data_IF_931032874276
#
_entry.id   IF_931032874276
#
_cell.length_a   1.000
_cell.length_b   1.000
_cell.length_c   1.000
_cell.angle_alpha   90.00
_cell.angle_beta   90.00
_cell.angle_gamma   90.00
#
_symmetry.space_group_name_H-M   'P 1'
#
loop_
_entity.id
_entity.type
_entity.pdbx_description
1 polymer ?
#
# COMPACT_ATOMS: atom_id res chain seq x y z
N UNK A 1 -1.69 6.39 -7.45
CA UNK A 1 -1.68 6.21 -6.22
C UNK A 1 -0.86 4.59 -5.70
N UNK A 2 0.58 4.49 -5.86
CA UNK A 2 0.89 3.49 -5.33
C UNK A 2 0.76 2.88 -6.80
N UNK A 3 1.88 3.38 -7.58
CA UNK A 3 1.81 2.26 -9.18
C UNK A 3 3.22 1.59 -8.86
N UNK A 4 4.13 1.71 -8.54
CA UNK A 4 5.33 1.05 -8.60
C UNK A 4 4.80 -0.17 -7.91
N UNK A 5 4.56 -0.04 -6.36
CA UNK A 5 3.51 -1.36 -5.72
C UNK A 5 3.13 -2.26 -6.64
N UNK A 6 1.82 -1.70 -6.82
CA UNK A 6 1.37 -2.31 -7.59
C UNK A 6 1.81 -3.32 -9.01
N UNK A 7 2.78 -2.73 -9.81
CA UNK A 7 3.48 -3.13 -10.56
C UNK A 7 4.11 -4.45 -9.89
N UNK A 8 4.63 -4.33 -8.70
CA UNK A 8 5.46 -5.03 -7.95
C UNK A 8 4.61 -6.65 -7.83
N UNK A 9 3.38 -6.06 -7.25
CA UNK A 9 2.85 -7.16 -6.63
C UNK A 9 2.71 -7.85 -7.92
N UNK A 10 1.85 -7.69 -8.84
CA UNK A 10 1.31 -8.38 -10.57
C UNK A 10 2.97 -9.19 -10.62
N UNK A 11 3.93 -8.43 -10.56
CA UNK A 11 4.99 -9.39 -10.97
C UNK A 11 5.66 -10.45 -9.80
N UNK A 12 4.87 -10.49 -8.80
CA UNK A 12 5.53 -11.35 -7.92
C UNK A 12 4.04 -12.38 -7.37
N UNK A 13 3.21 -12.12 -8.56
CA UNK A 13 1.64 -13.19 -8.72
C UNK A 13 1.28 -12.68 -7.54
N UNK A 14 0.67 -11.62 -6.68
CA UNK A 14 0.02 -11.14 -5.64
C UNK A 14 -1.08 -10.53 -6.33
N UNK A 15 -2.72 -11.13 -5.70
CA UNK A 15 -3.57 -10.37 -6.18
C UNK A 15 -3.62 -9.14 -5.34
N UNK A 16 -4.05 -7.93 -5.75
CA UNK A 16 -4.84 -6.49 -4.87
C UNK A 16 -6.27 -6.48 -4.98
N UNK A 17 -6.33 -5.34 -4.14
CA UNK A 17 -7.88 -4.63 -4.34
C UNK A 17 -7.76 -3.19 -4.22
N UNK A 18 -8.46 -2.23 -4.45
CA UNK A 18 -8.17 -1.15 -3.94
C UNK A 18 -9.76 -0.21 -3.91
N UNK A 19 -9.37 0.65 -2.63
CA UNK A 19 -10.71 1.41 -1.60
C UNK A 19 -10.27 2.55 -1.74
N UNK A 20 -11.07 3.95 -1.99
CA UNK A 20 -10.78 5.21 -1.76
C UNK A 20 -12.29 5.23 -0.98
N UNK A 21 -11.65 6.19 0.60
CA UNK A 21 -12.57 6.69 1.23
C UNK A 21 -12.28 7.83 1.37
N UNK A 22 -13.11 8.77 1.76
CA UNK A 22 -13.17 10.08 1.64
C UNK A 22 -14.57 10.58 2.98
N UNK A 23 -13.66 10.23 4.14
CA UNK A 23 -14.59 10.74 5.56
C UNK A 23 -14.90 12.28 5.49
N UNK A 24 -15.80 12.79 5.79
CA UNK A 24 -16.50 13.81 5.86
C UNK A 24 -15.77 14.52 7.15
N UNK A 25 -15.27 14.30 8.22
CA UNK A 25 -15.01 14.48 9.09
C UNK A 25 -13.77 15.08 9.62
N UNK A 26 -12.80 14.31 8.41
CA UNK A 26 -10.95 14.52 8.32
C UNK A 26 -10.28 14.55 7.09
N UNK A 27 -9.61 15.82 7.16
CA UNK A 27 -9.00 15.84 5.91
C UNK A 27 -8.10 15.54 4.98
N UNK A 28 -7.90 14.52 5.55
CA UNK A 28 -7.20 13.49 4.88
C UNK A 28 -8.35 12.29 4.37
N UNK A 29 -8.37 12.07 2.87
CA UNK A 29 -8.82 11.30 2.01
C UNK A 29 -7.72 9.60 2.27
N UNK A 30 -8.57 8.45 2.38
CA UNK A 30 -7.31 7.22 2.61
C UNK A 30 -7.80 6.66 1.68
N UNK A 31 -6.40 5.65 0.83
CA UNK A 31 -6.89 4.84 0.24
C UNK A 31 -6.09 3.71 0.38
N UNK A 32 -6.40 2.58 0.33
CA UNK A 32 -6.33 1.16 0.49
C UNK A 32 -6.05 0.24 -0.94
N UNK A 33 -4.66 -0.72 -0.35
CA UNK A 33 -4.89 -1.36 -1.45
C UNK A 33 -4.49 -2.86 -0.29
N UNK A 34 -5.73 -3.63 -0.61
CA UNK A 34 -5.60 -4.79 0.41
C UNK A 34 -4.94 -6.01 -0.48
N UNK A 35 -3.83 -6.65 -0.21
CA UNK A 35 -2.99 -7.39 -1.32
C UNK A 35 -2.47 -9.40 -0.98
N UNK A 36 -2.59 -9.79 -1.50
CA UNK A 36 -2.41 -11.49 -1.05
C UNK A 36 -2.27 -12.43 -1.86
N UNK A 37 -2.37 -13.61 -2.04
CA UNK A 37 -1.59 -14.89 -3.07
C UNK A 37 -3.04 -15.14 -2.54
N UNK A 38 -3.17 -16.18 -1.85
CA UNK A 38 -4.53 -16.69 -1.77
C UNK A 38 -5.81 -15.85 -0.53
N UNK A 39 -5.65 -15.20 0.17
CA UNK A 39 -6.39 -14.41 0.86
C UNK A 39 -6.05 -12.94 1.17
N UNK A 40 -6.46 -11.49 1.00
CA UNK A 40 -6.33 -10.38 0.67
C UNK A 40 -5.98 -9.53 2.21
N UNK A 41 -4.76 -10.30 2.72
CA UNK A 41 -4.95 -10.37 4.11
C UNK A 41 -3.38 -9.38 4.67
N UNK A 42 -2.92 -8.95 3.85
CA UNK A 42 -1.57 -7.73 4.34
C UNK A 42 -2.82 -6.24 3.25
N UNK A 43 -2.16 -5.08 3.81
CA UNK A 43 -2.72 -3.97 3.04
C UNK A 43 -1.67 -2.88 3.42
N UNK A 44 -1.82 -2.09 2.48
CA UNK A 44 -1.29 -0.45 2.49
C UNK A 44 -2.19 0.38 2.84
N UNK A 45 -1.95 1.13 3.65
CA UNK A 45 -2.81 2.45 3.90
C UNK A 45 -2.34 3.85 3.65
N UNK A 46 -2.79 4.41 2.67
CA UNK A 46 -2.02 5.73 2.01
C UNK A 46 -3.65 6.79 2.61
N UNK A 47 -2.85 7.65 3.83
CA UNK A 47 -3.13 9.05 3.78
C UNK A 47 -2.75 9.78 2.83
N UNK A 48 -3.83 10.35 1.85
CA UNK A 48 -3.59 11.73 1.12
C UNK A 48 -4.65 12.66 1.34
N UNK A 49 -3.81 13.55 0.97
CA UNK A 49 -4.80 15.17 0.66
C UNK A 49 -4.40 15.81 -0.54
N UNK A 50 -5.42 17.05 -1.01
CA UNK A 50 -5.24 17.93 -1.74
C UNK A 50 -4.49 19.13 -1.55
N UNK A 51 -3.53 19.48 -2.59
CA UNK A 51 -2.71 20.54 -2.52
C UNK A 51 -4.06 21.37 -3.13
N UNK A 52 -3.91 22.87 -2.64
CA UNK A 52 -4.48 24.15 -3.06
C UNK A 52 -5.24 24.13 -4.88
N UNK A 53 -3.83 23.55 -5.56
CA UNK A 53 -3.87 23.23 -6.88
C UNK A 53 -4.77 21.95 -7.55
N UNK A 54 -5.28 21.35 -6.25
CA UNK A 54 -6.30 19.71 -6.50
C UNK A 54 -4.68 18.70 -6.68
N UNK A 55 -3.55 18.89 -6.50
CA UNK A 55 -2.68 17.60 -6.66
C UNK A 55 -2.69 17.20 -5.36
N UNK A 56 -2.72 15.68 -5.92
CA UNK A 56 -2.70 14.23 -3.92
C UNK A 56 -0.89 14.56 -3.88
N UNK A 57 -1.31 15.34 -2.29
CA UNK A 57 0.27 15.09 -1.41
C UNK A 57 -0.04 13.93 -0.55
N UNK A 58 0.32 12.98 -0.90
CA UNK A 58 1.04 12.02 0.13
C UNK A 58 1.27 12.42 1.30
N UNK A 59 0.60 12.07 2.63
CA UNK A 59 0.94 12.45 3.79
C UNK A 59 2.00 11.03 4.42
N UNK A 60 1.18 9.89 4.80
CA UNK A 60 2.16 8.77 5.27
C UNK A 60 1.34 7.44 4.61
N UNK A 61 2.28 6.34 4.39
CA UNK A 61 2.25 5.12 3.55
C UNK A 61 2.19 4.39 4.82
N UNK A 62 0.95 3.50 5.31
CA UNK A 62 1.36 3.07 6.16
C UNK A 62 1.19 1.23 5.63
N UNK A 63 2.43 0.43 6.21
CA UNK A 63 2.18 -1.05 5.18
C UNK A 63 1.44 -2.15 6.71
N UNK A 64 0.46 -2.99 6.66
CA UNK A 64 0.67 -3.87 7.90
C UNK A 64 0.24 -5.27 7.13
N UNK A 65 0.96 -6.21 7.30
CA UNK A 65 1.34 -7.54 6.57
C UNK A 65 0.69 -8.35 7.86
N UNK A 66 0.10 -9.50 7.05
CA UNK A 66 -0.57 -10.44 8.31
C UNK A 66 0.43 -10.96 9.52
N UNK A 67 -0.05 -11.06 10.59
CA UNK A 67 0.31 -11.27 11.70
C UNK A 67 1.42 -10.25 12.43
N UNK A 68 1.50 -9.60 11.44
CA UNK A 68 2.22 -7.89 12.04
C UNK A 68 1.89 -7.08 12.94
N UNK A 69 2.50 -6.77 14.29
CA UNK A 69 1.89 -6.24 15.40
C UNK A 69 1.65 -4.48 15.37
N UNK A 70 2.87 -3.98 14.82
CA UNK A 70 2.38 -3.02 14.50
C UNK A 70 2.51 -2.60 12.87
N UNK A 71 2.03 -1.73 12.58
CA UNK A 71 2.27 -0.96 10.79
C UNK A 71 3.61 -0.47 10.78
N UNK A 72 4.06 -0.54 9.30
CA UNK A 72 5.42 -0.07 9.16
C UNK A 72 4.84 1.49 7.86
N UNK A 73 5.69 2.15 8.63
CA UNK A 73 5.62 3.86 7.87
C UNK A 73 6.53 3.62 6.89
N UNK A 74 6.30 4.62 5.87
CA UNK A 74 7.18 4.92 4.94
C UNK A 74 7.04 6.12 4.16
N UNK A 75 8.28 6.97 4.36
CA UNK A 75 7.72 8.23 3.28
C UNK A 75 7.79 8.38 1.88
N UNK A 76 8.17 7.35 1.26
CA UNK A 76 8.30 7.24 -0.27
C UNK A 76 8.32 5.82 -0.99
N UNK A 77 6.94 5.87 -1.74
CA UNK A 77 7.08 4.20 -2.40
C UNK A 77 8.20 3.60 -2.64
N UNK A 78 9.39 3.96 -2.95
CA UNK A 78 10.32 3.18 -3.21
C UNK A 78 10.71 2.41 -2.15
N UNK A 79 10.85 2.85 -1.03
CA UNK A 79 11.33 2.32 0.34
C UNK A 79 10.49 0.77 0.69
N UNK A 80 8.62 1.87 0.51
CA UNK A 80 7.78 0.64 0.77
C UNK A 80 8.15 -0.98 -0.43
N UNK A 81 8.49 -0.91 -1.67
CA UNK A 81 8.82 -1.93 -2.45
C UNK A 81 9.93 -2.45 -2.18
N UNK A 82 11.05 -1.82 -1.50
CA UNK A 82 12.24 -2.25 -0.96
C UNK A 82 12.14 -3.02 0.26
N UNK A 83 11.15 -2.89 1.03
CA UNK A 83 10.79 -3.16 1.38
C UNK A 83 9.76 -4.90 1.78
N UNK A 84 9.17 -4.72 0.55
CA UNK A 84 8.20 -5.65 0.15
C UNK A 84 8.98 -6.45 -0.82
N UNK A 85 9.75 -6.62 -1.46
CA UNK A 85 11.24 -7.54 -1.91
C UNK A 85 11.56 -8.25 -1.15
N UNK A 86 12.05 -7.69 0.17
CA UNK A 86 12.76 -8.68 1.45
C UNK A 86 11.69 -9.08 1.83
N UNK A 87 11.08 -8.88 2.31
CA UNK A 87 9.77 -9.44 3.42
C UNK A 87 8.89 -10.75 2.44
N UNK A 88 8.23 -10.40 1.54
CA UNK A 88 7.29 -10.99 0.56
C UNK A 88 8.13 -12.28 0.23
N UNK A 89 7.14 -13.62 0.39
CA UNK A 89 7.87 -14.84 -0.09
C UNK A 89 7.97 -14.79 -1.38
N UNK A 90 9.54 -14.65 -1.83
CA UNK A 90 9.70 -14.91 -3.51
C UNK A 90 8.79 -16.37 -3.69
N UNK A 91 8.18 -16.48 -4.82
CA UNK A 91 7.78 -17.79 -5.04
C UNK A 91 9.34 -18.63 -5.75
N UNK A 92 9.84 -19.55 -5.19
CA UNK A 92 10.64 -20.65 -5.88
C UNK A 92 9.39 -20.89 -7.01
N UNK A 93 10.16 -20.58 -8.49
CA UNK A 93 10.23 -21.21 -9.78
C UNK A 93 10.26 -22.54 -9.90
N UNK A 94 9.16 -23.06 -9.63
CA UNK A 94 9.68 -24.73 -9.83
C UNK A 94 8.91 -24.64 -11.45
#
# INVERSE_FOLDING_TARGET
MLKRTKQFLRSMHYEYDKTYIRPLMVPDSVYVLKFGKDHRNNRVVVKYSHTWTGRVKINEIALRLHKQKHPRIFKHEADLVKYLNKHLPKKATD
#
